data_IF_575020119287
#
_entry.id   IF_575020119287
#
_cell.length_a   1.000
_cell.length_b   1.000
_cell.length_c   1.000
_cell.angle_alpha   90.00
_cell.angle_beta   90.00
_cell.angle_gamma   90.00
#
_symmetry.space_group_name_H-M   'P 1'
#
loop_
_entity.id
_entity.type
_entity.pdbx_description
1 polymer ?
#
# COMPACT_ATOMS: atom_id res chain seq x y z
N UNK A 1 22.26 13.52 14.06
CA UNK A 1 23.48 13.92 13.24
C UNK A 1 22.37 15.26 12.51
N UNK A 2 22.95 16.39 11.91
CA UNK A 2 22.40 17.24 11.99
C UNK A 2 21.43 17.82 10.67
N UNK A 3 20.27 18.25 10.63
CA UNK A 3 19.49 18.40 8.82
C UNK A 3 19.04 19.95 9.02
N UNK A 4 20.26 20.51 8.23
CA UNK A 4 19.79 21.92 8.47
C UNK A 4 18.81 22.74 7.22
N UNK A 5 17.56 23.26 7.74
CA UNK A 5 17.25 23.90 7.01
C UNK A 5 16.98 25.91 6.54
N UNK A 6 16.99 25.57 5.61
CA UNK A 6 16.15 26.68 5.15
C UNK A 6 17.05 28.04 4.50
N UNK A 7 17.98 28.76 3.27
CA UNK A 7 17.83 30.01 3.09
C UNK A 7 17.32 30.36 1.86
N UNK A 8 16.48 31.69 2.14
CA UNK A 8 16.06 32.48 0.71
C UNK A 8 17.27 33.05 0.05
N UNK A 9 17.55 33.34 -1.03
CA UNK A 9 18.78 33.85 -1.61
C UNK A 9 18.27 34.93 -1.70
N UNK A 10 19.62 36.05 -1.40
CA UNK A 10 19.91 37.56 -2.04
C UNK A 10 20.55 37.85 -2.65
N UNK A 11 21.03 38.48 -3.57
CA UNK A 11 21.67 38.26 -4.95
C UNK A 11 23.22 38.73 -4.28
N UNK A 12 24.22 38.37 -4.51
CA UNK A 12 25.58 38.82 -4.71
C UNK A 12 26.15 38.34 -2.57
N UNK A 13 26.79 37.07 -2.87
CA UNK A 13 27.80 36.86 -2.24
C UNK A 13 28.91 35.34 -2.51
N UNK A 14 30.31 35.45 -3.09
CA UNK A 14 30.70 34.28 -4.02
C UNK A 14 31.28 33.86 -2.38
N UNK A 15 30.93 32.76 -2.30
CA UNK A 15 31.41 31.92 -1.12
C UNK A 15 30.47 30.24 -1.53
N UNK A 16 30.50 29.54 -1.84
CA UNK A 16 29.73 28.59 -2.78
C UNK A 16 30.01 26.99 -1.59
N UNK A 17 28.95 27.20 -0.36
CA UNK A 17 28.14 26.16 0.21
C UNK A 17 26.42 26.24 -0.05
N UNK A 18 26.30 26.89 -1.19
CA UNK A 18 24.76 26.81 -1.05
C UNK A 18 24.37 25.32 -1.97
N UNK A 19 23.27 25.12 -1.75
CA UNK A 19 22.41 24.09 -2.42
C UNK A 19 22.35 24.74 -4.16
N UNK A 20 22.99 23.63 -5.49
CA UNK A 20 23.27 23.72 -6.77
C UNK A 20 21.54 24.00 -7.05
N UNK A 21 20.77 25.12 -7.20
CA UNK A 21 19.45 25.32 -7.75
C UNK A 21 19.59 25.58 -9.66
N UNK A 22 20.96 25.18 -10.33
CA UNK A 22 20.86 25.73 -11.67
C UNK A 22 20.73 24.17 -12.03
N UNK A 23 20.02 23.80 -13.25
CA UNK A 23 19.96 22.34 -13.88
C UNK A 23 21.45 22.26 -14.81
N UNK A 24 21.72 20.67 -14.72
CA UNK A 24 22.50 20.60 -15.36
C UNK A 24 21.88 20.66 -16.64
N UNK A 25 23.01 20.59 -17.93
CA UNK A 25 22.46 21.14 -19.19
C UNK A 25 21.67 20.07 -19.67
N UNK A 26 21.85 19.30 -19.69
CA UNK A 26 20.61 17.76 -20.30
C UNK A 26 19.91 16.95 -19.13
N UNK A 27 19.66 17.64 -17.95
CA UNK A 27 18.17 17.58 -16.77
C UNK A 27 17.38 18.21 -17.45
N UNK A 28 16.33 17.59 -17.80
CA UNK A 28 14.75 18.00 -17.68
C UNK A 28 14.28 17.80 -16.58
N UNK A 29 14.57 17.14 -15.28
CA UNK A 29 13.86 17.79 -14.26
C UNK A 29 14.75 18.64 -13.11
N UNK A 30 14.36 19.76 -12.46
CA UNK A 30 14.74 20.14 -11.39
C UNK A 30 15.01 19.61 -10.40
N UNK A 31 16.33 19.60 -10.38
CA UNK A 31 17.13 18.87 -8.91
C UNK A 31 18.16 19.87 -7.96
N UNK A 32 17.85 19.66 -6.90
CA UNK A 32 18.84 20.26 -5.58
C UNK A 32 19.83 19.01 -5.14
N UNK A 33 20.98 20.03 -5.33
CA UNK A 33 22.04 18.83 -4.80
C UNK A 33 22.87 19.83 -3.76
N UNK A 34 23.18 18.93 -2.18
CA UNK A 34 23.64 19.71 -1.26
C UNK A 34 24.77 20.00 -2.03
N UNK A 35 25.94 19.24 -2.61
CA UNK A 35 27.09 19.97 -3.14
C UNK A 35 27.50 19.52 -5.18
N UNK A 36 28.62 20.15 -5.47
CA UNK A 36 29.12 19.95 -6.51
C UNK A 36 29.53 18.09 -6.75
N UNK A 37 29.96 17.77 -5.63
CA UNK A 37 30.74 16.51 -5.40
C UNK A 37 29.00 15.60 -5.99
N UNK A 38 27.86 15.95 -5.03
CA UNK A 38 26.96 14.72 -5.91
C UNK A 38 25.92 15.16 -7.23
N UNK A 39 26.10 16.46 -7.49
CA UNK A 39 26.06 16.70 -8.59
C UNK A 39 26.69 16.16 -9.91
N UNK A 40 28.15 15.95 -9.73
CA UNK A 40 28.80 15.14 -10.45
C UNK A 40 28.74 13.63 -10.24
N UNK A 41 28.85 12.92 -9.27
CA UNK A 41 27.81 11.58 -8.67
C UNK A 41 26.61 11.36 -9.20
N UNK A 42 25.60 12.00 -9.32
CA UNK A 42 24.43 11.97 -9.89
C UNK A 42 24.63 11.97 -11.73
N UNK A 43 25.23 13.03 -11.94
CA UNK A 43 25.20 13.19 -13.44
C UNK A 43 26.49 12.05 -14.16
N UNK A 44 26.93 11.41 -13.58
CA UNK A 44 28.09 9.79 -14.00
C UNK A 44 27.09 8.89 -13.34
N UNK A 45 26.03 9.06 -13.02
CA UNK A 45 24.68 7.37 -12.76
C UNK A 45 25.33 6.87 -10.78
N UNK A 46 26.47 7.77 -10.17
CA UNK A 46 26.86 7.18 -8.87
C UNK A 46 25.77 7.87 -8.16
N UNK A 47 24.11 8.03 -8.47
CA UNK A 47 23.63 7.98 -7.17
C UNK A 47 22.13 7.83 -8.01
N UNK A 48 21.01 7.09 -7.48
CA UNK A 48 20.36 6.97 -8.54
C UNK A 48 18.90 7.96 -9.11
N UNK A 49 18.85 8.53 -8.06
CA UNK A 49 17.83 10.08 -8.23
C UNK A 49 17.79 10.93 -6.85
N UNK A 50 18.25 12.18 -6.89
CA UNK A 50 17.75 13.68 -6.02
C UNK A 50 16.82 13.55 -6.56
N UNK A 51 15.43 14.50 -6.23
CA UNK A 51 14.54 14.79 -6.46
C UNK A 51 13.45 15.61 -5.39
N UNK A 52 12.86 16.01 -5.94
CA UNK A 52 11.51 16.90 -5.06
C UNK A 52 10.25 16.43 -5.35
N UNK A 53 9.46 16.26 -4.04
CA UNK A 53 8.28 15.93 -3.72
C UNK A 53 7.55 17.38 -4.51
N UNK A 54 7.03 17.28 -5.76
CA UNK A 54 6.07 17.81 -6.19
C UNK A 54 5.16 19.00 -5.47
N UNK A 55 4.21 20.10 -5.81
CA UNK A 55 3.54 20.70 -4.64
C UNK A 55 2.16 20.35 -4.85
N UNK A 56 1.93 19.07 -5.11
CA UNK A 56 0.78 18.40 -4.84
C UNK A 56 0.65 16.71 -3.96
N UNK A 57 2.04 16.91 -3.77
CA UNK A 57 2.45 15.60 -2.63
C UNK A 57 1.77 16.25 -1.28
N UNK A 58 1.72 15.31 -0.54
CA UNK A 58 1.64 15.69 0.83
C UNK A 58 2.96 16.78 2.03
N UNK A 59 3.79 16.57 1.23
CA UNK A 59 5.18 16.91 1.83
C UNK A 59 5.46 17.76 0.82
N UNK A 60 5.00 18.50 0.11
CA UNK A 60 6.14 19.40 -1.33
C UNK A 60 7.06 20.26 -1.03
N UNK A 61 7.96 20.09 -1.41
CA UNK A 61 9.08 20.12 -1.62
C UNK A 61 10.57 19.09 -0.68
N UNK A 62 9.94 18.39 -0.22
CA UNK A 62 10.89 17.22 0.55
C UNK A 62 11.59 16.85 -0.88
N UNK A 63 13.19 16.43 -0.40
CA UNK A 63 14.42 15.68 -1.40
C UNK A 63 14.16 14.35 -0.38
N UNK A 64 14.08 13.61 -1.45
CA UNK A 64 14.69 12.61 -1.17
C UNK A 64 15.62 11.49 -2.16
N UNK A 65 16.59 10.61 -1.38
CA UNK A 65 17.72 9.77 -1.73
C UNK A 65 18.28 8.30 -1.76
N UNK A 66 18.02 8.03 -2.77
CA UNK A 66 18.39 6.47 -2.75
C UNK A 66 19.65 5.86 -3.38
N UNK A 67 19.89 4.80 -2.91
CA UNK A 67 20.97 3.86 -2.54
C UNK A 67 21.02 3.36 -4.28
N UNK A 68 22.38 3.36 -5.32
CA UNK A 68 22.88 3.19 -6.59
C UNK A 68 22.60 1.92 -6.86
N UNK A 69 22.59 1.20 -6.09
CA UNK A 69 23.05 0.01 -6.30
C UNK A 69 21.59 -1.01 -5.03
N UNK A 70 21.28 -2.20 -5.68
CA UNK A 70 20.62 -3.35 -5.09
C UNK A 70 19.43 -2.33 -4.72
N UNK A 71 18.16 -2.99 -4.06
CA UNK A 71 16.74 -2.67 -4.46
C UNK A 71 16.51 -1.71 -3.10
N UNK A 72 16.03 -0.60 -3.69
CA UNK A 72 15.61 0.51 -2.59
C UNK A 72 14.26 0.74 -1.61
N UNK A 73 13.76 0.05 -0.67
CA UNK A 73 12.91 -0.48 0.25
C UNK A 73 12.00 0.67 0.59
N UNK A 74 11.24 1.38 0.21
CA UNK A 74 10.78 2.44 0.57
C UNK A 74 9.57 1.95 1.96
N UNK A 75 10.08 2.33 3.26
CA UNK A 75 8.69 1.66 4.20
C UNK A 75 8.16 3.09 4.29
N UNK A 76 6.80 2.87 4.33
CA UNK A 76 5.60 4.75 3.83
C UNK A 76 4.57 4.22 5.25
N UNK A 77 4.58 5.46 5.76
CA UNK A 77 3.39 5.69 6.41
C UNK A 77 2.16 6.34 4.83
N UNK A 78 1.54 5.56 4.91
CA UNK A 78 0.17 5.84 3.96
C UNK A 78 -0.25 7.04 4.09
N UNK A 79 -0.51 7.50 5.41
CA UNK A 79 -0.71 9.30 5.36
C UNK A 79 -0.02 9.94 4.90
N UNK A 80 1.20 9.96 4.45
CA UNK A 80 2.19 10.67 4.47
C UNK A 80 3.00 10.27 3.16
N UNK A 81 4.47 10.42 2.74
CA UNK A 81 4.92 9.99 1.72
C UNK A 81 4.84 8.47 1.15
N UNK A 82 3.98 8.17 0.39
CA UNK A 82 4.09 7.19 -0.65
C UNK A 82 5.08 7.17 -1.70
N UNK A 83 4.88 5.50 -2.55
CA UNK A 83 5.72 5.30 -3.70
C UNK A 83 4.84 5.75 -4.84
N UNK A 84 3.75 6.01 -4.94
CA UNK A 84 2.56 6.94 -5.57
C UNK A 84 3.04 8.38 -5.43
N UNK A 85 3.75 8.86 -4.87
CA UNK A 85 3.92 10.51 -4.48
C UNK A 85 5.83 10.54 -5.21
N UNK A 86 6.22 9.75 -5.13
CA UNK A 86 7.65 9.76 -5.18
C UNK A 86 8.25 8.97 -6.64
N UNK A 87 7.08 8.24 -7.34
CA UNK A 87 7.56 7.70 -8.65
C UNK A 87 6.83 9.11 -9.63
N UNK A 88 6.07 9.38 -10.21
CA UNK A 88 6.07 10.28 -10.68
C UNK A 88 6.84 11.67 -10.20
N UNK A 89 7.32 11.78 -9.23
CA UNK A 89 8.45 12.98 -8.98
C UNK A 89 9.79 12.55 -9.54
N UNK A 90 10.43 11.30 -9.72
CA UNK A 90 11.45 10.49 -9.65
C UNK A 90 11.36 10.06 -11.28
N UNK A 91 10.51 10.26 -11.96
CA UNK A 91 10.45 9.41 -13.20
C UNK A 91 10.71 7.87 -13.01
N UNK A 92 10.78 7.10 -11.82
CA UNK A 92 10.88 5.83 -11.77
C UNK A 92 9.76 4.93 -12.48
N UNK A 93 10.93 3.54 -13.57
CA UNK A 93 10.08 2.89 -14.14
C UNK A 93 9.74 1.43 -13.76
N UNK A 94 11.28 1.19 -12.95
CA UNK A 94 11.42 -0.33 -12.50
C UNK A 94 10.69 0.15 -10.90
N UNK A 95 9.80 -0.58 -10.52
CA UNK A 95 9.01 -0.13 -9.23
C UNK A 95 8.49 -1.83 -8.81
N UNK A 96 8.27 -1.95 -7.70
CA UNK A 96 6.95 -2.86 -7.03
C UNK A 96 6.19 -2.54 -6.06
N UNK A 97 5.16 -2.39 -6.25
CA UNK A 97 4.50 -1.37 -4.98
C UNK A 97 3.24 -2.28 -3.94
N UNK A 98 3.22 -1.85 -2.65
CA UNK A 98 2.66 -3.54 -2.02
C UNK A 98 0.80 -3.13 -2.12
N UNK A 99 0.04 -1.68 -2.91
CA UNK A 99 -1.01 -1.38 -3.41
C UNK A 99 -1.59 -2.61 -4.22
N UNK A 100 -0.39 -2.67 -5.19
CA UNK A 100 -0.60 -3.94 -6.55
C UNK A 100 -0.61 -5.37 -6.22
N UNK A 101 -1.27 -5.79 -6.57
CA UNK A 101 -1.64 -7.38 -6.69
C UNK A 101 -0.19 -7.87 -6.96
N UNK A 102 0.67 -8.70 -6.63
CA UNK A 102 1.37 -10.10 -7.30
C UNK A 102 0.76 -10.76 -7.37
N UNK A 103 -0.20 -11.51 -7.58
CA UNK A 103 -0.51 -12.90 -7.81
C UNK A 103 -0.88 -12.67 -9.35
N UNK A 104 -1.04 -14.35 -9.70
CA UNK A 104 -2.27 -14.28 -11.31
C UNK A 104 -3.55 -14.12 -10.96
N UNK A 105 -3.69 -12.99 -11.71
CA UNK A 105 -5.66 -12.81 -11.46
C UNK A 105 -6.05 -13.53 -12.75
N UNK A 106 -6.67 -14.69 -12.26
CA UNK A 106 -7.47 -15.39 -13.38
C UNK A 106 -8.34 -14.51 -14.69
N UNK A 107 -7.67 -14.21 -16.32
CA UNK A 107 -8.01 -14.06 -17.41
C UNK A 107 -10.27 -14.14 -16.77
N UNK A 108 -10.78 -13.01 -17.19
CA UNK A 108 -12.25 -12.70 -17.20
C UNK A 108 -12.95 -13.67 -15.94
N UNK A 109 -12.00 -13.94 -14.76
CA UNK A 109 -12.61 -13.63 -13.20
C UNK A 109 -13.45 -12.50 -12.79
N UNK A 110 -14.32 -12.50 -11.81
CA UNK A 110 -14.74 -11.48 -11.59
C UNK A 110 -13.76 -10.77 -10.39
N UNK A 111 -13.00 -11.39 -9.21
CA UNK A 111 -12.05 -10.88 -9.07
C UNK A 111 -10.46 -9.81 -9.82
N UNK A 112 -10.48 -10.29 -10.76
CA UNK A 112 -9.57 -9.57 -11.86
C UNK A 112 -10.35 -8.40 -12.34
N UNK A 113 -11.82 -8.29 -12.83
CA UNK A 113 -12.58 -7.35 -13.29
C UNK A 113 -12.22 -6.07 -11.94
N UNK A 114 -12.73 -6.67 -10.72
CA UNK A 114 -12.93 -5.77 -9.90
C UNK A 114 -11.87 -5.20 -9.20
N UNK A 115 -10.70 -5.99 -8.97
CA UNK A 115 -9.77 -5.27 -9.07
C UNK A 115 -9.11 -4.24 -10.16
N UNK A 116 -8.92 -4.35 -11.11
CA UNK A 116 -8.77 -3.45 -12.31
C UNK A 116 -9.78 -2.11 -11.86
N UNK A 117 -11.03 -2.23 -11.98
CA UNK A 117 -12.13 -1.16 -11.62
C UNK A 117 -11.36 -0.03 -10.18
N UNK A 118 -11.20 -1.16 -9.09
CA UNK A 118 -10.41 -0.73 -8.05
C UNK A 118 -9.32 0.50 -7.95
N UNK A 119 -8.66 -0.23 -9.07
CA UNK A 119 -6.94 0.22 -8.80
C UNK A 119 -6.66 1.06 -10.59
N UNK A 120 -7.52 1.62 -11.16
CA UNK A 120 -7.12 1.82 -12.60
C UNK A 120 -6.52 3.16 -12.13
N UNK A 121 -7.37 4.19 -11.34
CA UNK A 121 -6.91 5.68 -11.03
C UNK A 121 -5.53 5.11 -11.18
N UNK A 122 -4.83 4.47 -10.00
CA UNK A 122 -3.88 5.21 -9.16
C UNK A 122 -2.64 3.63 -10.77
N UNK A 123 -2.81 2.77 -10.72
CA UNK A 123 -2.45 2.44 -12.03
C UNK A 123 -1.72 2.99 -13.21
N UNK A 124 -2.96 4.14 -13.60
CA UNK A 124 -3.07 4.89 -14.72
C UNK A 124 -1.97 5.97 -13.95
N UNK A 125 -1.94 6.36 -13.15
CA UNK A 125 -1.34 7.69 -12.56
C UNK A 125 -0.01 7.03 -12.08
N UNK A 126 0.65 5.99 -11.97
CA UNK A 126 1.93 5.40 -11.93
C UNK A 126 2.50 4.80 -13.04
N UNK A 127 1.48 5.17 -14.02
CA UNK A 127 2.13 4.83 -15.10
C UNK A 127 2.13 3.16 -15.81
N UNK A 128 1.62 2.28 -15.00
CA UNK A 128 1.55 1.17 -14.98
C UNK A 128 0.31 0.69 -16.60
N UNK A 129 0.94 -0.22 -17.16
CA UNK A 129 0.25 -0.63 -18.70
C UNK A 129 -0.48 -1.55 -18.13
N UNK A 130 -1.72 -1.46 -18.25
CA UNK A 130 -2.94 -2.17 -17.84
C UNK A 130 -3.29 -3.56 -18.45
N UNK A 131 -2.53 -3.87 -20.03
CA UNK A 131 -2.92 -4.98 -20.48
C UNK A 131 -1.74 -5.96 -20.50
N UNK A 132 -0.42 -5.33 -20.05
CA UNK A 132 0.60 -6.17 -20.05
C UNK A 132 0.47 -7.16 -18.58
N UNK A 133 1.94 -8.11 -17.69
CA UNK A 133 1.73 -8.39 -16.60
C UNK A 133 1.76 -7.14 -15.61
N UNK A 134 0.54 -7.27 -15.13
CA UNK A 134 0.80 -6.83 -13.44
C UNK A 134 1.60 -6.71 -12.64
N UNK A 135 1.79 -8.35 -12.31
CA UNK A 135 2.53 -8.89 -11.33
C UNK A 135 4.19 -8.74 -11.38
N UNK A 136 4.26 -8.13 -12.58
CA UNK A 136 5.71 -7.18 -12.64
C UNK A 136 5.75 -5.91 -11.61
N UNK A 137 5.00 -5.27 -11.39
CA UNK A 137 4.56 -4.32 -10.55
C UNK A 137 3.99 -4.01 -9.37
N UNK A 138 3.73 -5.83 -8.92
CA UNK A 138 2.35 -6.61 -7.68
C UNK A 138 3.77 -6.24 -6.59
N UNK A 139 3.25 -5.34 -5.37
CA UNK A 139 4.29 -5.98 -4.23
C UNK A 139 3.57 -7.23 -3.49
N UNK A 140 2.32 -7.33 -3.66
CA UNK A 140 1.85 -7.90 -2.78
C UNK A 140 0.46 -8.85 -2.62
N UNK A 141 0.46 -10.49 -2.21
CA UNK A 141 -0.58 -11.21 -2.44
C UNK A 141 -1.94 -10.54 -2.00
N UNK A 142 -2.87 -10.23 -2.90
CA UNK A 142 -4.20 -9.79 -2.65
C UNK A 142 -5.04 -10.47 -1.90
N UNK A 143 -4.83 -11.96 -1.77
CA UNK A 143 -5.58 -12.92 -1.23
C UNK A 143 -5.51 -12.82 0.50
N UNK A 144 -4.20 -12.75 0.92
CA UNK A 144 -4.49 -12.30 2.41
C UNK A 144 -4.86 -10.77 2.61
N UNK A 145 -4.49 -10.01 1.45
CA UNK A 145 -5.39 -8.61 1.89
C UNK A 145 -6.81 -8.35 1.75
N UNK A 146 -7.50 -8.70 1.06
CA UNK A 146 -8.49 -9.23 0.95
C UNK A 146 -9.20 -9.72 3.15
N UNK A 147 -8.78 -11.01 2.82
CA UNK A 147 -8.83 -11.85 4.42
C UNK A 147 -9.01 -10.78 5.27
N UNK A 148 -7.56 -10.14 5.22
CA UNK A 148 -6.99 -9.53 6.71
C UNK A 148 -8.48 -8.32 6.99
N UNK A 149 -8.81 -7.48 5.57
CA UNK A 149 -10.14 -6.69 5.64
C UNK A 149 -11.27 -7.69 6.09
N UNK A 150 -11.31 -8.42 5.83
CA UNK A 150 -13.12 -9.02 6.07
C UNK A 150 -12.47 -9.27 7.46
N UNK A 151 -11.63 -9.72 8.16
CA UNK A 151 -11.34 -10.36 9.69
C UNK A 151 -11.64 -8.81 10.13
N UNK A 152 -10.95 -7.56 9.76
CA UNK A 152 -11.13 -6.31 10.44
C UNK A 152 -12.84 -5.81 10.48
N UNK A 153 -13.65 -6.12 9.26
CA UNK A 153 -15.15 -5.99 9.04
C UNK A 153 -15.93 -6.36 9.91
N UNK A 154 -15.65 -7.54 10.63
CA UNK A 154 -16.08 -8.61 10.97
C UNK A 154 -16.94 -7.57 12.51
N UNK A 155 -16.14 -7.07 13.27
CA UNK A 155 -16.84 -6.15 14.26
C UNK A 155 -17.71 -4.96 14.04
N UNK A 156 -17.43 -4.64 13.12
CA UNK A 156 -18.39 -3.58 12.64
C UNK A 156 -19.50 -4.05 12.01
N UNK A 157 -19.79 -5.31 11.06
CA UNK A 157 -20.95 -5.75 10.79
C UNK A 157 -21.98 -6.54 11.97
N UNK A 158 -21.19 -7.09 13.16
CA UNK A 158 -21.94 -7.42 14.22
C UNK A 158 -22.06 -6.24 15.22
N UNK A 159 -22.02 -5.01 14.73
CA UNK A 159 -22.32 -3.85 15.49
C UNK A 159 -21.68 -4.19 17.42
N UNK A 160 -20.32 -4.98 17.02
CA UNK A 160 -19.45 -4.65 18.29
C UNK A 160 -18.01 -3.10 18.62
N UNK A 161 -18.59 -2.61 17.36
CA UNK A 161 -17.37 -1.32 17.15
C UNK A 161 -17.94 -0.31 16.39
N UNK A 162 -17.65 0.92 17.17
CA UNK A 162 -17.91 2.08 16.74
C UNK A 162 -17.67 2.30 15.25
N UNK A 163 -18.46 3.69 14.44
CA UNK A 163 -18.00 3.50 12.98
C UNK A 163 -17.03 4.85 12.81
N UNK A 164 -16.33 5.62 13.71
CA UNK A 164 -15.87 6.47 13.19
C UNK A 164 -14.02 6.39 12.31
N UNK A 165 -13.78 5.35 12.32
CA UNK A 165 -12.38 4.60 11.59
C UNK A 165 -13.61 3.89 9.90
N UNK A 166 -14.24 4.52 9.43
CA UNK A 166 -14.61 4.00 8.35
C UNK A 166 -15.50 5.04 7.69
N UNK A 167 -15.53 6.54 8.41
CA UNK A 167 -16.30 7.28 7.72
C UNK A 167 -15.21 8.38 7.19
N UNK A 168 -15.32 9.23 6.36
CA UNK A 168 -14.28 10.62 6.24
C UNK A 168 -14.49 11.43 7.32
N UNK A 169 -13.15 11.10 8.02
CA UNK A 169 -13.70 12.50 9.77
C UNK A 169 -13.06 13.95 9.28
N UNK A 170 -13.45 15.09 9.47
CA UNK A 170 -12.75 16.08 9.38
C UNK A 170 -11.51 16.03 10.25
N UNK A 171 -10.04 16.22 9.97
CA UNK A 171 -9.25 15.75 10.49
C UNK A 171 -7.77 15.14 9.84
N UNK A 172 -8.42 14.30 8.82
CA UNK A 172 -7.22 13.45 7.77
C UNK A 172 -6.65 12.41 8.32
N UNK A 173 -7.12 12.15 9.25
CA UNK A 173 -6.70 11.20 10.44
C UNK A 173 -7.14 9.41 10.23
N UNK A 174 -8.10 9.14 9.74
CA UNK A 174 -8.25 7.69 9.42
C UNK A 174 -8.81 7.38 8.00
N UNK A 175 -7.88 6.87 7.16
CA UNK A 175 -7.93 5.89 6.19
C UNK A 175 -8.41 4.60 5.92
N UNK A 176 -8.86 4.25 6.87
CA UNK A 176 -9.30 2.66 6.97
C UNK A 176 -10.53 2.82 5.76
N UNK A 177 -11.68 3.46 5.75
CA UNK A 177 -12.76 3.02 5.26
C UNK A 177 -12.78 2.93 3.72
N UNK A 178 -11.66 3.76 2.85
CA UNK A 178 -11.40 3.73 1.51
C UNK A 178 -11.45 1.98 1.15
N UNK A 179 -9.74 2.06 1.62
CA UNK A 179 -9.15 0.70 1.52
C UNK A 179 -9.93 -0.62 2.12
N UNK A 180 -10.83 -0.53 3.14
CA UNK A 180 -11.91 -1.39 3.71
C UNK A 180 -12.80 -1.36 2.46
N UNK A 181 -13.28 -0.26 1.80
CA UNK A 181 -14.46 -0.56 0.83
C UNK A 181 -13.93 -1.11 -0.53
N UNK A 182 -12.58 -0.77 -0.77
CA UNK A 182 -11.61 -1.36 -2.02
C UNK A 182 -11.93 -3.11 -1.93
N UNK A 183 -10.99 -3.39 -0.57
CA UNK A 183 -11.42 -4.57 -0.07
C UNK A 183 -12.54 -5.49 -0.15
N UNK A 184 -13.42 -5.01 0.20
CA UNK A 184 -14.88 -5.75 0.24
C UNK A 184 -15.21 -5.50 -0.88
N UNK A 185 -15.07 -5.02 -2.13
CA UNK A 185 -15.78 -5.05 -3.36
C UNK A 185 -14.93 -6.45 -3.82
N UNK A 186 -13.76 -5.83 -4.03
CA UNK A 186 -12.70 -6.95 -4.61
C UNK A 186 -12.52 -8.37 -3.74
N UNK A 187 -13.16 -8.15 -2.59
CA UNK A 187 -13.49 -9.75 -2.01
C UNK A 187 -14.78 -10.28 -2.29
N UNK A 188 -15.99 -9.58 -2.53
CA UNK A 188 -17.56 -10.15 -2.72
C UNK A 188 -16.85 -11.01 -4.26
N UNK A 189 -16.22 -10.00 -5.37
CA UNK A 189 -16.00 -10.87 -6.87
C UNK A 189 -15.18 -11.86 -6.49
N UNK A 190 -14.05 -11.81 -5.55
CA UNK A 190 -13.73 -13.38 -5.12
C UNK A 190 -14.16 -14.26 -4.58
N UNK A 191 -15.58 -13.97 -3.65
CA UNK A 191 -16.35 -14.53 -3.42
C UNK A 191 -17.30 -15.75 -4.51
N UNK A 192 -17.41 -14.75 -5.29
CA UNK A 192 -18.30 -15.15 -6.25
C UNK A 192 -17.29 -15.99 -7.30
N UNK A 193 -16.13 -15.86 -7.85
CA UNK A 193 -15.45 -16.76 -8.17
C UNK A 193 -15.40 -18.27 -7.91
N UNK A 194 -15.27 -18.07 -6.07
CA UNK A 194 -15.42 -19.22 -5.43
C UNK A 194 -16.80 -20.13 -4.92
N UNK A 195 -17.60 -19.36 -5.41
CA UNK A 195 -19.24 -19.64 -5.38
C UNK A 195 -19.47 -20.32 -6.38
N UNK A 196 -19.11 -19.81 -7.72
CA UNK A 196 -19.03 -20.42 -9.48
C UNK A 196 -18.34 -22.15 -9.22
N UNK A 197 -17.33 -22.33 -8.75
CA UNK A 197 -16.85 -23.51 -8.06
C UNK A 197 -16.13 -23.89 -7.13
N UNK A 198 -16.67 -24.31 -6.06
CA UNK A 198 -16.56 -24.52 -4.90
C UNK A 198 -15.78 -25.78 -4.75
N UNK A 199 -14.71 -26.43 -4.15
CA UNK A 199 -13.78 -27.13 -4.32
C UNK A 199 -13.84 -28.08 -2.74
N UNK A 200 -13.62 -27.01 -1.45
CA UNK A 200 -13.88 -27.51 -0.54
C UNK A 200 -15.02 -27.37 0.10
N UNK A 201 -15.30 -28.03 1.20
CA UNK A 201 -16.68 -27.82 2.22
C UNK A 201 -16.84 -26.46 2.78
N UNK A 202 -15.91 -25.53 3.00
CA UNK A 202 -15.81 -24.26 3.68
C UNK A 202 -16.03 -23.15 1.97
N UNK A 203 -15.31 -23.37 1.11
CA UNK A 203 -16.09 -23.01 -0.29
C UNK A 203 -17.42 -23.59 -0.38
N UNK A 204 -18.06 -24.43 0.09
CA UNK A 204 -19.60 -25.00 -0.23
C UNK A 204 -20.14 -24.01 0.48
N UNK A 205 -19.44 -23.70 1.54
CA UNK A 205 -20.59 -22.87 3.08
C UNK A 205 -20.55 -21.64 2.49
N UNK A 206 -19.33 -20.92 1.68
CA UNK A 206 -19.04 -19.68 1.13
C UNK A 206 -19.97 -19.24 0.04
N UNK A 207 -20.18 -20.26 -0.81
CA UNK A 207 -20.89 -20.31 -2.03
C UNK A 207 -22.46 -20.51 -1.64
N UNK A 208 -23.07 -21.24 -0.33
CA UNK A 208 -24.24 -20.66 0.52
C UNK A 208 -24.56 -19.57 0.39
N UNK A 209 -23.57 -18.81 1.52
CA UNK A 209 -24.23 -17.20 2.32
C UNK A 209 -24.17 -16.38 0.32
N UNK A 210 -22.86 -16.45 -0.25
CA UNK A 210 -23.15 -16.05 -1.70
C UNK A 210 -24.29 -15.65 -2.05
N UNK A 211 -24.95 -16.74 -2.71
CA UNK A 211 -26.20 -17.31 -3.00
C UNK A 211 -27.51 -16.58 -2.25
N UNK A 212 -27.41 -16.97 -1.20
CA UNK A 212 -28.65 -16.39 -0.11
C UNK A 212 -28.55 -14.74 -0.46
N UNK A 213 -27.02 -14.19 -0.07
CA UNK A 213 -26.83 -12.71 0.48
C UNK A 213 -26.80 -11.96 -1.10
N UNK A 214 -26.93 -12.61 -2.10
CA UNK A 214 -26.65 -11.85 -3.64
C UNK A 214 -27.32 -11.05 -3.78
N UNK A 215 -28.43 -11.25 -4.07
CA UNK A 215 -30.14 -10.39 -4.44
C UNK A 215 -30.06 -8.86 -3.58
N UNK A 216 -29.70 -8.74 -2.09
CA UNK A 216 -29.15 -7.85 -1.26
C UNK A 216 -28.10 -7.41 -1.17
N UNK A 217 -26.85 -7.66 -1.44
CA UNK A 217 -25.59 -7.65 -1.40
C UNK A 217 -25.36 -7.17 -2.88
N UNK A 218 -24.94 -7.57 -4.22
CA UNK A 218 -24.89 -7.20 -5.17
C UNK A 218 -25.49 -5.82 -5.82
N UNK A 219 -26.28 -4.83 -5.57
CA UNK A 219 -26.83 -4.04 -5.78
C UNK A 219 -26.58 -2.93 -4.80
N UNK A 220 -25.76 -2.95 -3.41
CA UNK A 220 -25.62 -2.55 -2.63
C UNK A 220 -23.54 -2.16 -3.23
N UNK A 221 -23.16 -3.54 -3.37
CA UNK A 221 -21.42 -3.46 -3.53
C UNK A 221 -21.47 -2.96 -4.93
N UNK A 222 -22.09 -3.18 -5.94
CA UNK A 222 -21.91 -2.10 -6.97
C UNK A 222 -22.51 -0.58 -7.06
N UNK A 223 -23.22 -0.19 -6.58
CA UNK A 223 -23.24 0.67 -6.05
C UNK A 223 -21.98 1.81 -5.01
N UNK A 224 -21.21 1.07 -4.49
CA UNK A 224 -20.04 1.55 -4.02
C UNK A 224 -19.37 2.85 -4.67
N UNK A 225 -19.28 3.75 -4.70
CA UNK A 225 -18.05 4.58 -5.51
C UNK A 225 -17.04 3.91 -4.90
N UNK A 226 -15.79 4.45 -6.27
CA UNK A 226 -14.52 3.62 -6.18
C UNK A 226 -13.82 5.11 -5.50
N UNK A 227 -12.62 4.65 -4.27
CA UNK A 227 -11.79 5.40 -3.71
C UNK A 227 -13.02 6.20 -2.58
N UNK A 228 -14.12 5.99 -2.40
CA UNK A 228 -15.54 6.03 -1.51
C UNK A 228 -15.23 5.35 0.13
N UNK A 229 -15.71 6.06 0.98
CA UNK A 229 -15.41 5.46 2.59
C UNK A 229 -16.58 4.70 2.69
N UNK A 230 -16.29 3.31 2.95
CA UNK A 230 -17.16 2.53 3.25
C UNK A 230 -18.38 2.62 4.52
N UNK A 231 -17.98 3.29 5.59
CA UNK A 231 -18.85 4.53 6.80
C UNK A 231 -20.18 5.29 6.26
N UNK A 232 -19.16 5.89 5.15
CA UNK A 232 -20.50 7.07 4.74
C UNK A 232 -22.04 6.49 4.16
N UNK A 233 -21.72 4.99 3.17
CA UNK A 233 -22.73 4.39 3.09
C UNK A 233 -23.39 3.26 3.57
N UNK A 234 -22.54 2.45 4.48
CA UNK A 234 -23.09 1.77 5.32
C UNK A 234 -24.12 2.48 6.91
N UNK A 235 -23.70 3.70 7.13
CA UNK A 235 -24.30 4.13 8.22
C UNK A 235 -25.49 5.00 7.73
N UNK A 236 -25.61 4.25 6.71
CA UNK A 236 -27.11 5.26 5.97
C UNK A 236 -28.30 4.18 6.54
N UNK A 237 -29.44 4.69 7.59
CA UNK A 237 -30.78 3.91 7.74
C UNK A 237 -31.26 3.13 6.55
N UNK A 238 -31.35 3.50 5.57
CA UNK A 238 -31.50 2.72 4.17
C UNK A 238 -30.74 1.35 3.94
N UNK A 239 -29.30 1.07 4.86
CA UNK A 239 -28.89 -0.09 4.61
C UNK A 239 -28.39 -0.90 5.45
N UNK A 240 -28.79 -0.26 7.02
CA UNK A 240 -29.40 -1.51 7.97
C UNK A 240 -29.96 -2.40 7.51
N UNK A 241 -30.27 -3.54 6.71
CA UNK A 241 -30.58 -4.54 6.12
C UNK A 241 -29.35 -5.47 5.69
N UNK A 242 -27.95 -4.49 5.23
CA UNK A 242 -26.81 -4.62 4.83
C UNK A 242 -26.04 -5.91 5.80
N UNK A 243 -25.79 -5.10 7.21
CA UNK A 243 -24.91 -5.80 7.99
C UNK A 243 -25.23 -7.10 8.33
N UNK A 244 -26.51 -7.81 8.15
CA UNK A 244 -26.30 -9.63 8.79
C UNK A 244 -25.45 -10.53 7.06
N UNK A 245 -26.11 -10.00 6.64
CA UNK A 245 -25.43 -10.49 4.68
C UNK A 245 -23.72 -9.79 5.08
N UNK A 246 -23.58 -8.85 4.99
CA UNK A 246 -22.11 -8.71 5.40
C UNK A 246 -21.59 -9.25 6.44
N UNK A 247 -21.69 -9.35 7.35
CA UNK A 247 -21.30 -10.05 8.75
C UNK A 247 -21.23 -11.72 8.14
N UNK A 248 -22.50 -12.53 7.79
CA UNK A 248 -22.05 -13.95 6.99
C UNK A 248 -21.37 -14.09 5.93
N UNK A 249 -21.25 -12.92 5.10
CA UNK A 249 -19.91 -13.23 3.81
C UNK A 249 -18.56 -12.90 4.43
N UNK A 250 -18.67 -11.99 5.26
CA UNK A 250 -17.47 -11.45 6.04
C UNK A 250 -16.16 -13.18 6.31
N UNK A 251 -17.23 -13.71 7.73
CA UNK A 251 -17.67 -15.08 8.42
C UNK A 251 -16.50 -16.09 7.27
N UNK A 252 -17.82 -16.32 6.27
CA UNK A 252 -17.37 -17.49 5.63
C UNK A 252 -16.25 -17.34 4.83
N UNK A 253 -15.85 -15.99 4.01
CA UNK A 253 -14.78 -16.23 3.52
C UNK A 253 -13.52 -15.87 4.10
N UNK A 254 -13.57 -15.51 5.47
CA UNK A 254 -12.27 -15.04 6.47
C UNK A 254 -12.04 -17.31 6.39
N UNK A 255 -13.03 -17.81 7.05
CA UNK A 255 -12.92 -19.16 7.25
C UNK A 255 -11.97 -20.31 5.97
N UNK A 256 -12.74 -19.82 4.75
CA UNK A 256 -11.91 -20.57 3.77
C UNK A 256 -10.66 -20.01 3.51
N UNK A 257 -10.07 -18.30 3.88
CA UNK A 257 -8.67 -17.89 3.68
C UNK A 257 -8.02 -18.39 4.42
N UNK A 258 -8.22 -18.69 5.93
CA UNK A 258 -8.09 -19.39 6.95
C UNK A 258 -7.48 -20.81 6.53
N UNK A 259 -7.62 -21.65 5.73
CA UNK A 259 -7.95 -23.08 5.03
C UNK A 259 -6.95 -22.79 4.39
N UNK A 260 -6.56 -21.42 3.29
CA UNK A 260 -5.96 -21.72 2.31
C UNK A 260 -4.64 -21.23 2.79
N UNK A 261 -4.58 -20.26 3.87
CA UNK A 261 -3.20 -19.54 4.12
C UNK A 261 -2.01 -20.39 5.22
N UNK A 262 -2.50 -21.65 5.55
CA UNK A 262 -2.14 -22.70 6.11
C UNK A 262 -1.53 -24.11 4.91
N UNK A 263 -2.15 -24.04 3.96
CA UNK A 263 -2.42 -25.05 3.06
C UNK A 263 -2.07 -24.31 1.91
N UNK A 264 -1.02 -23.06 1.76
CA UNK A 264 -0.66 -22.10 0.66
C UNK A 264 0.08 -22.70 -0.18
N UNK A 265 0.60 -23.29 -1.61
CA UNK A 265 1.74 -23.94 -1.82
C UNK A 265 2.78 -23.03 -2.54
N UNK A 266 2.55 -22.14 -2.19
CA UNK A 266 3.47 -20.48 -2.20
C UNK A 266 4.52 -20.67 -1.42
N UNK A 267 4.41 -21.29 -0.12
CA UNK A 267 4.93 -21.11 0.91
C UNK A 267 5.63 -22.85 1.66
N UNK A 268 6.73 -22.19 2.34
CA UNK A 268 7.43 -23.41 2.60
C UNK A 268 6.30 -23.94 4.06
N UNK A 269 7.29 -25.15 4.65
CA UNK A 269 6.73 -26.16 5.58
C UNK A 269 6.81 -25.36 7.03
N UNK A 270 7.84 -24.41 7.53
CA UNK A 270 8.42 -23.75 8.53
C UNK A 270 7.31 -22.31 8.76
N UNK A 271 7.05 -21.93 7.46
CA UNK A 271 6.18 -20.85 7.77
C UNK A 271 4.28 -21.48 7.41
N UNK A 272 3.76 -22.45 7.07
CA UNK A 272 2.58 -22.78 7.07
C UNK A 272 2.54 -23.54 8.49
N UNK A 273 3.76 -24.69 9.22
CA UNK A 273 3.54 -24.67 10.48
C UNK A 273 3.66 -23.48 11.42
N UNK A 274 4.20 -22.08 11.19
CA UNK A 274 4.04 -20.47 12.22
C UNK A 274 2.96 -20.39 11.72
N UNK A 275 2.09 -20.26 10.54
CA UNK A 275 0.73 -19.84 10.31
C UNK A 275 -0.72 -20.80 11.30
N UNK A 276 -0.36 -22.07 11.02
CA UNK A 276 -1.38 -22.67 11.63
C UNK A 276 -1.31 -23.02 13.31
N UNK A 277 0.18 -22.22 13.83
CA UNK A 277 0.54 -22.42 15.02
C UNK A 277 -0.62 -21.25 15.93
N UNK A 278 -0.79 -20.07 15.15
CA UNK A 278 -1.09 -19.06 15.42
C UNK A 278 -2.88 -19.31 15.96
N UNK A 279 -3.19 -18.65 16.99
CA UNK A 279 -4.35 -18.95 16.97
C UNK A 279 -5.57 -17.63 16.40
N UNK A 280 -6.42 -18.94 16.48
CA UNK A 280 -8.36 -17.91 14.71
C UNK A 280 -9.22 -17.92 15.55
N UNK A 281 -8.98 -17.90 16.53
CA UNK A 281 -10.88 -18.05 17.27
C UNK A 281 -11.55 -16.49 17.56
N UNK A 282 -10.61 -15.66 17.13
CA UNK A 282 -11.04 -14.11 17.55
C UNK A 282 -10.30 -13.01 15.92
N UNK A 283 -11.45 -12.60 15.72
CA UNK A 283 -11.10 -11.92 14.69
C UNK A 283 -9.60 -10.78 14.46
N UNK A 284 -9.45 -10.48 15.42
CA UNK A 284 -8.15 -9.83 15.67
C UNK A 284 -7.12 -11.04 15.96
N UNK A 285 -7.16 -12.10 16.23
CA UNK A 285 -6.02 -12.98 15.88
C UNK A 285 -6.13 -13.29 14.43
N UNK A 286 -7.09 -13.91 13.50
CA UNK A 286 -7.46 -14.24 12.12
C UNK A 286 -6.75 -12.88 11.32
N UNK A 287 -6.68 -11.46 11.84
CA UNK A 287 -5.84 -10.74 10.77
C UNK A 287 -4.39 -10.68 11.56
N UNK A 288 -3.68 -11.13 12.58
CA UNK A 288 -2.63 -11.66 12.95
C UNK A 288 -2.10 -12.83 12.26
N UNK A 289 -2.96 -13.63 11.91
CA UNK A 289 -2.52 -14.75 10.96
C UNK A 289 -2.49 -14.00 9.37
N UNK A 290 -3.51 -13.35 8.89
CA UNK A 290 -3.88 -13.23 7.94
C UNK A 290 -2.54 -11.52 7.65
N UNK A 291 -1.80 -10.83 8.32
CA UNK A 291 -0.96 -10.17 8.33
C UNK A 291 0.42 -10.67 8.47
N UNK A 292 0.51 -11.44 8.67
CA UNK A 292 1.69 -12.95 8.79
C UNK A 292 1.61 -13.54 7.32
N UNK A 293 0.80 -14.06 6.74
CA UNK A 293 0.74 -14.77 5.52
C UNK A 293 1.00 -13.83 4.51
N UNK A 294 0.21 -12.16 4.76
CA UNK A 294 1.03 -11.25 4.04
C UNK A 294 2.53 -10.75 3.56
N UNK A 295 2.81 -10.53 4.67
CA UNK A 295 4.51 -10.53 5.09
C UNK A 295 5.34 -11.93 4.85
N UNK A 296 4.81 -13.15 4.50
CA UNK A 296 5.55 -14.07 3.96
C UNK A 296 5.73 -13.70 2.53
N UNK A 297 4.33 -13.37 1.62
CA UNK A 297 4.47 -13.40 0.51
C UNK A 297 5.07 -12.12 0.02
N UNK A 298 5.10 -11.04 0.76
CA UNK A 298 5.94 -10.10 0.56
C UNK A 298 7.71 -10.26 0.47
N UNK A 299 7.95 -11.29 1.49
CA UNK A 299 9.08 -11.49 1.43
C UNK A 299 9.74 -12.42 -0.08
N UNK A 300 8.65 -13.08 -0.26
CA UNK A 300 9.17 -13.55 -1.78
C UNK A 300 9.37 -12.52 -2.69
N UNK A 301 8.13 -11.65 -2.99
CA UNK A 301 7.75 -10.35 -4.02
C UNK A 301 9.26 -9.49 -3.65
N UNK A 302 9.37 -9.25 -2.61
CA UNK A 302 10.84 -8.40 -1.97
C UNK A 302 12.11 -9.27 -2.96
N UNK A 303 12.30 -11.05 -3.04
CA UNK A 303 13.83 -11.73 -2.96
C UNK A 303 13.32 -11.47 -4.88
N UNK A 304 12.48 -11.69 -4.90
CA UNK A 304 11.89 -12.29 -6.88
C UNK A 304 12.45 -10.46 -7.40
N UNK A 305 11.48 -9.12 -6.97
CA UNK A 305 11.94 -7.92 -6.98
C UNK A 305 13.70 -7.46 -7.50
N UNK A 306 14.17 -7.82 -6.00
CA UNK A 306 15.76 -7.92 -6.07
C UNK A 306 16.71 -8.57 -7.21
N UNK A 307 16.12 -10.01 -7.29
CA UNK A 307 17.02 -10.78 -8.27
C UNK A 307 16.56 -10.61 -9.79
N UNK A 308 15.46 -9.77 -9.98
CA UNK A 308 15.16 -9.62 -11.27
C UNK A 308 15.70 -7.84 -11.66
N UNK A 309 16.14 -7.29 -10.49
CA UNK A 309 17.28 -5.70 -10.93
C UNK A 309 16.26 -4.73 -10.56
N UNK A 310 14.79 -5.22 -10.11
CA UNK A 310 13.94 -4.17 -9.61
C UNK A 310 14.83 -3.09 -8.85
N UNK A 311 14.47 -1.57 -9.05
CA UNK A 311 15.38 -0.37 -8.46
C UNK A 311 14.41 0.18 -7.21
N UNK A 312 12.96 -0.05 -7.13
CA UNK A 312 12.15 0.50 -5.98
C UNK A 312 11.21 -0.75 -5.76
N UNK A 313 10.66 -0.66 -3.97
CA UNK A 313 9.79 -1.24 -3.54
C UNK A 313 9.14 0.02 -2.42
N UNK A 314 7.60 -0.39 -2.68
CA UNK A 314 7.09 0.73 -1.94
C UNK A 314 6.04 -0.84 -1.32
N UNK A 315 6.58 -0.27 0.49
CA UNK A 315 5.69 -0.97 1.34
C UNK A 315 5.50 -0.56 3.34
N UNK A 316 4.56 -0.88 3.07
CA UNK A 316 4.16 -0.13 4.88
C UNK A 316 5.39 -0.46 5.95
N UNK A 317 5.76 0.05 6.46
CA UNK A 317 6.97 0.42 7.38
C UNK A 317 6.71 -0.62 8.70
N UNK A 318 5.45 -1.18 8.80
CA UNK A 318 4.94 -2.69 9.48
C UNK A 318 6.20 -4.21 8.49
N UNK A 319 5.51 -3.83 7.62
CA UNK A 319 6.10 -4.89 6.67
C UNK A 319 7.64 -4.55 6.71
N UNK A 320 8.21 -3.71 5.97
CA UNK A 320 9.61 -3.41 5.97
C UNK A 320 10.10 -3.79 7.57
N UNK A 321 10.00 -3.66 8.53
CA UNK A 321 10.42 -3.76 10.02
C UNK A 321 10.57 -5.57 10.24
N UNK A 322 9.00 -6.04 9.83
CA UNK A 322 9.04 -7.36 10.08
C UNK A 322 10.23 -8.18 9.37
N UNK A 323 10.34 -8.07 7.99
CA UNK A 323 11.60 -8.46 7.43
C UNK A 323 12.63 -8.08 7.78
N UNK A 324 13.19 -7.19 8.18
CA UNK A 324 13.82 -6.76 8.66
C UNK A 324 14.48 -7.75 9.56
N UNK A 325 13.88 -7.70 10.97
CA UNK A 325 13.55 -8.09 12.06
C UNK A 325 13.81 -9.96 11.73
N UNK A 326 13.02 -10.38 10.92
CA UNK A 326 13.23 -11.89 10.46
C UNK A 326 14.33 -12.18 9.84
N UNK A 327 15.05 -11.18 9.02
CA UNK A 327 15.94 -11.19 8.18
C UNK A 327 16.01 -11.89 7.18
N UNK A 328 14.65 -11.00 6.37
CA UNK A 328 13.88 -11.92 4.80
C UNK A 328 14.59 -10.61 3.69
N UNK A 329 15.25 -9.72 4.11
CA UNK A 329 15.34 -8.85 2.78
C UNK A 329 16.43 -8.88 2.77
N UNK A 330 16.41 -9.26 1.10
CA UNK A 330 17.92 -9.55 0.83
C UNK A 330 19.04 -8.57 0.81
N UNK A 331 20.14 -9.45 0.94
CA UNK A 331 21.70 -8.62 1.46
C UNK A 331 22.07 -7.21 0.49
N UNK A 332 21.47 -7.01 -0.68
CA UNK A 332 21.80 -5.85 -1.77
C UNK A 332 20.47 -4.89 -1.76
N UNK A 333 19.70 -4.35 -0.37
CA UNK A 333 18.29 -3.89 -0.24
C UNK A 333 18.77 -2.56 0.78
N UNK A 334 18.13 -2.05 0.64
CA UNK A 334 18.34 -0.44 1.13
C UNK A 334 17.28 0.17 1.77
N UNK A 335 17.01 -0.39 2.71
CA UNK A 335 15.58 -0.21 3.85
C UNK A 335 15.65 1.40 3.77
N UNK A 336 14.24 2.46 3.85
CA UNK A 336 14.64 3.83 4.49
C UNK A 336 13.09 3.46 5.09
N UNK A 337 12.76 4.69 5.83
CA UNK A 337 11.53 4.95 6.99
C UNK A 337 11.33 6.44 6.66
N UNK A 338 10.38 6.20 5.89
CA UNK A 338 9.71 7.81 5.34
C UNK A 338 8.48 8.51 6.77
N UNK A 339 8.17 7.61 7.40
CA UNK A 339 7.50 7.71 8.54
C UNK A 339 7.79 8.82 9.36
N UNK A 340 9.68 9.30 9.39
CA UNK A 340 9.89 10.21 10.37
C UNK A 340 9.72 11.47 9.58
N UNK A 341 9.13 11.93 8.14
CA UNK A 341 9.50 13.05 7.79
C UNK A 341 8.80 14.05 8.80
N UNK A 342 7.77 13.85 9.33
CA UNK A 342 7.21 14.13 10.68
C UNK A 342 8.10 15.25 11.09
N UNK A 343 9.06 15.08 11.32
CA UNK A 343 10.10 15.93 12.63
C UNK A 343 11.01 16.89 11.87
N UNK A 344 11.34 16.96 10.28
CA UNK A 344 12.24 17.52 9.52
C UNK A 344 11.41 18.95 9.12
N UNK A 345 10.02 19.37 9.46
CA UNK A 345 9.26 20.42 9.11
C UNK A 345 8.91 21.25 10.08
N UNK A 346 8.88 21.07 11.24
CA UNK A 346 8.65 21.28 12.49
C UNK A 346 9.77 22.60 12.87
N UNK A 347 10.32 22.78 12.23
CA UNK A 347 11.77 23.84 12.12
C UNK A 347 11.64 25.27 11.06
N UNK A 348 10.25 25.77 11.16
CA UNK A 348 10.32 27.31 10.82
C UNK A 348 8.93 27.47 10.52
N UNK A 349 8.45 27.64 12.08
CA UNK A 349 7.34 29.18 12.26
C UNK A 349 6.68 29.65 13.15
N UNK A 350 8.07 30.09 13.60
CA UNK A 350 8.83 31.09 14.85
C UNK A 350 8.17 32.42 14.25
N UNK A 351 7.66 33.01 13.95
CA UNK A 351 7.42 34.71 13.89
C UNK A 351 8.36 35.49 13.76
N UNK A 352 8.91 36.19 13.19
CA UNK A 352 9.44 37.82 13.25
C UNK A 352 8.46 38.52 13.29
N UNK A 353 8.56 38.85 14.49
CA UNK A 353 7.78 40.25 14.57
C UNK A 353 8.72 41.43 14.43
N UNK A 354 8.02 42.43 13.48
CA UNK A 354 8.80 43.16 12.58
C UNK A 354 9.09 44.46 14.15
N UNK A 355 10.48 45.03 14.14
CA UNK A 355 10.90 46.14 14.55
C UNK A 355 11.24 46.93 13.36
N UNK A 356 10.03 48.20 13.59
CA UNK A 356 9.81 49.57 12.98
C UNK A 356 9.17 49.90 14.19
#
# INVERSE_FOLDING_TARGET
MLFVNNVKILPGNANNTHPLTTNHPNDTVVRDYLDWQEAFDHADGHTDHVGNLGPHAFWPGVWLRFSRNGLNILGEDHTEVDLEQVIPALGITSFTYEQFSADVLAPGSFLRAAYLVENNAILTRMGVNLAGNLQTVGGESLYPKIADTMAELDPYFDHDADFPMLNMCSGGGRYLGQPDQRYLKIGWAHARDIAAAPVTAKEQALALVVNQTTALLDPYIAGLPVDGYLGDTLVQAAHADKYAPLLALARAYVDVMLDRAVNDPALGNNEKADLAALPQDEWWEQKRLFARWRNYHFAVVVAQAAGNGVRYAGMGDYHRRWLLKKNLIPPNTHAYDLSYLRFAVTVRNTRILSHR
#
